data_IF_501833626901
#
_entry.id   IF_501833626901
#
_cell.length_a   1.000
_cell.length_b   1.000
_cell.length_c   1.000
_cell.angle_alpha   90.00
_cell.angle_beta   90.00
_cell.angle_gamma   90.00
#
_symmetry.space_group_name_H-M   'P 1'
#
loop_
_entity.id
_entity.type
_entity.pdbx_description
1 polymer ?
#
# COMPACT_ATOMS: atom_id res chain seq x y z
N UNK A 1 43.36 28.42 -8.44
CA UNK A 1 44.19 28.25 -7.37
C UNK A 1 43.01 29.04 -6.06
N UNK A 2 42.64 28.35 -5.37
CA UNK A 2 43.18 26.69 -4.45
C UNK A 2 42.12 27.27 -3.52
N UNK A 3 41.72 25.41 -3.70
CA UNK A 3 40.83 25.15 -2.75
C UNK A 3 41.89 24.73 -1.53
N UNK A 4 41.04 25.19 -0.44
CA UNK A 4 41.87 25.10 1.18
C UNK A 4 41.04 23.77 1.05
N UNK A 5 41.68 22.25 1.58
CA UNK A 5 41.09 21.18 2.04
C UNK A 5 41.09 21.29 3.72
N UNK A 6 40.46 21.38 4.68
CA UNK A 6 40.68 20.82 5.67
C UNK A 6 40.26 19.66 6.30
N UNK A 7 41.66 18.64 6.55
CA UNK A 7 41.10 17.20 6.79
C UNK A 7 40.00 17.13 8.42
N UNK A 8 39.11 16.75 8.43
CA UNK A 8 38.43 16.41 9.64
C UNK A 8 39.38 14.99 10.18
N UNK A 9 40.44 15.03 10.93
CA UNK A 9 40.88 13.68 11.49
C UNK A 9 39.88 13.54 12.21
N UNK A 10 38.68 11.93 11.67
CA UNK A 10 37.75 11.43 12.81
C UNK A 10 38.65 10.56 13.62
N UNK A 11 38.90 11.01 15.05
CA UNK A 11 39.29 9.88 15.70
C UNK A 11 38.26 8.92 16.07
N UNK A 12 38.26 7.88 15.41
CA UNK A 12 37.12 6.84 15.49
C UNK A 12 37.76 5.95 17.22
N UNK A 13 36.64 6.48 18.23
CA UNK A 13 36.96 5.62 19.07
C UNK A 13 36.10 4.51 18.82
N UNK A 14 36.50 3.08 18.76
CA UNK A 14 35.99 2.18 18.44
C UNK A 14 35.71 1.57 19.84
N UNK A 15 34.57 2.28 20.26
CA UNK A 15 33.64 1.32 20.81
C UNK A 15 33.07 0.66 20.26
N UNK A 16 32.81 -0.89 20.54
CA UNK A 16 31.62 -1.87 20.36
C UNK A 16 31.23 -1.64 21.17
N UNK A 17 29.64 -0.52 20.16
CA UNK A 17 28.60 -0.57 20.40
C UNK A 17 27.57 -1.81 20.16
N UNK A 18 27.94 -2.75 20.60
CA UNK A 18 26.82 -3.86 20.57
C UNK A 18 25.34 -3.42 20.57
N UNK A 19 25.11 -3.24 19.41
CA UNK A 19 23.75 -3.12 18.89
C UNK A 19 23.30 -4.36 19.52
N UNK A 20 22.86 -5.21 20.78
CA UNK A 20 21.63 -6.15 20.63
C UNK A 20 20.40 -5.58 20.06
N UNK A 21 20.03 -6.42 18.95
CA UNK A 21 18.87 -6.29 18.62
C UNK A 21 18.04 -6.73 19.83
N UNK A 22 17.13 -6.18 20.73
CA UNK A 22 16.82 -7.09 21.79
C UNK A 22 15.48 -7.59 21.11
N UNK A 23 15.45 -8.83 21.38
CA UNK A 23 14.45 -9.67 21.12
C UNK A 23 13.25 -9.27 21.77
N UNK A 24 11.79 -8.74 21.52
CA UNK A 24 11.27 -8.72 22.66
C UNK A 24 10.47 -9.66 23.20
N UNK A 25 10.23 -9.89 24.48
CA UNK A 25 9.70 -11.14 25.26
C UNK A 25 8.01 -11.55 24.92
N UNK A 26 7.36 -10.70 24.61
CA UNK A 26 5.88 -10.45 23.65
C UNK A 26 6.35 -10.44 22.55
N UNK A 27 6.93 -10.87 21.15
CA UNK A 27 7.16 -10.97 19.91
C UNK A 27 8.04 -12.11 19.83
N UNK A 28 7.62 -13.25 19.66
CA UNK A 28 8.42 -14.61 19.23
C UNK A 28 8.29 -14.43 17.59
N UNK A 29 9.70 -15.40 17.31
CA UNK A 29 9.49 -15.10 15.81
C UNK A 29 8.52 -15.39 14.86
N UNK A 30 7.83 -16.29 15.56
CA UNK A 30 6.28 -17.07 14.45
C UNK A 30 4.94 -15.87 14.30
N UNK A 31 5.25 -14.76 15.23
CA UNK A 31 4.16 -13.60 15.07
C UNK A 31 4.43 -12.63 13.68
N UNK A 32 3.25 -12.20 13.40
CA UNK A 32 3.43 -12.05 11.65
C UNK A 32 4.02 -10.48 11.40
N UNK A 33 4.17 -9.71 13.00
CA UNK A 33 4.42 -8.41 12.81
C UNK A 33 6.33 -8.71 12.99
N UNK A 34 6.66 -10.11 13.81
CA UNK A 34 8.33 -10.36 14.00
C UNK A 34 9.48 -9.44 13.08
N UNK A 35 9.42 -9.80 11.84
CA UNK A 35 10.18 -9.71 11.08
C UNK A 35 10.05 -7.79 10.89
N UNK A 36 8.90 -7.11 10.69
CA UNK A 36 8.43 -6.07 10.69
C UNK A 36 9.25 -5.25 11.64
N UNK A 37 8.82 -5.62 12.81
CA UNK A 37 9.62 -5.06 14.22
C UNK A 37 10.88 -4.81 14.28
N UNK A 38 11.76 -6.32 14.08
CA UNK A 38 12.63 -6.06 14.05
C UNK A 38 13.95 -5.64 13.18
N UNK A 39 13.44 -5.16 12.23
CA UNK A 39 13.88 -4.22 10.65
C UNK A 39 13.70 -3.13 11.30
N UNK A 40 12.68 -2.10 11.80
CA UNK A 40 12.01 -1.16 12.26
C UNK A 40 12.96 -0.50 13.58
N UNK A 41 13.05 -1.62 14.38
CA UNK A 41 14.19 -1.69 15.63
C UNK A 41 15.37 -1.19 15.24
N UNK A 42 15.80 -2.18 14.55
CA UNK A 42 17.80 -2.07 14.34
C UNK A 42 18.23 -0.67 13.57
N UNK A 43 16.84 0.13 12.74
CA UNK A 43 16.89 1.34 11.87
C UNK A 43 16.40 1.68 12.85
N UNK A 44 16.30 2.30 14.14
CA UNK A 44 16.01 3.21 15.28
C UNK A 44 14.86 3.57 15.12
N UNK A 45 13.72 3.15 13.96
CA UNK A 45 12.64 3.87 13.83
C UNK A 45 11.44 4.07 14.85
N UNK A 46 11.63 2.05 15.55
CA UNK A 46 10.13 2.09 16.43
C UNK A 46 11.08 1.41 17.72
N UNK A 47 10.88 2.01 19.36
CA UNK A 47 11.32 0.94 20.15
C UNK A 47 10.27 0.32 21.41
N UNK A 48 10.71 -0.40 21.87
CA UNK A 48 9.77 -1.12 23.06
C UNK A 48 9.83 -0.66 24.14
N UNK A 49 9.40 -1.22 25.26
CA UNK A 49 9.20 -0.47 26.41
C UNK A 49 10.79 -0.81 27.60
N UNK A 50 10.78 -0.58 28.62
CA UNK A 50 12.41 -0.64 29.85
C UNK A 50 11.99 -2.03 30.01
N UNK A 51 10.76 -2.50 29.93
CA UNK A 51 10.49 -3.95 30.51
C UNK A 51 10.91 -4.98 29.42
N UNK A 52 11.57 -4.48 28.41
CA UNK A 52 11.60 -5.75 27.22
C UNK A 52 10.47 -6.21 26.21
N UNK A 53 9.44 -5.52 26.32
CA UNK A 53 8.16 -5.55 25.57
C UNK A 53 7.90 -4.19 24.44
N UNK A 54 7.10 -5.24 23.18
CA UNK A 54 6.91 -4.50 22.22
C UNK A 54 5.75 -4.07 22.03
N UNK A 55 4.43 -4.82 23.40
CA UNK A 55 3.38 -4.77 23.17
C UNK A 55 2.59 -4.49 21.91
N UNK A 56 2.38 -5.66 20.95
CA UNK A 56 1.91 -5.66 19.35
C UNK A 56 0.61 -5.46 19.11
N UNK A 57 -0.29 -6.17 20.29
CA UNK A 57 -1.73 -5.71 20.36
C UNK A 57 -1.92 -3.96 21.29
N UNK A 58 -1.31 -3.60 21.27
CA UNK A 58 -1.50 -1.94 21.93
C UNK A 58 -2.43 -1.21 20.31
N UNK A 59 -2.88 -0.62 21.47
CA UNK A 59 -3.23 0.48 19.58
C UNK A 59 -2.41 1.73 19.69
N UNK A 60 -2.46 2.09 18.65
CA UNK A 60 -1.23 3.16 18.73
C UNK A 60 -2.29 4.46 18.47
N UNK A 61 -2.26 5.58 19.22
CA UNK A 61 -2.88 6.68 19.21
C UNK A 61 -2.63 7.19 17.95
N UNK A 62 -3.24 8.58 17.89
CA UNK A 62 -3.02 9.52 16.44
C UNK A 62 -1.77 10.35 16.61
N UNK A 63 -1.02 11.37 17.78
CA UNK A 63 -0.16 11.22 18.34
C UNK A 63 1.30 10.57 18.00
N UNK A 64 1.14 9.12 18.53
CA UNK A 64 1.91 8.43 18.41
C UNK A 64 2.37 7.88 17.21
N UNK A 65 1.23 7.95 16.20
CA UNK A 65 1.44 7.65 14.59
C UNK A 65 2.23 8.82 13.74
N UNK A 66 1.62 10.09 14.27
CA UNK A 66 2.44 11.80 13.87
C UNK A 66 3.71 11.21 14.25
N UNK A 67 3.96 11.20 15.23
CA UNK A 67 5.43 11.23 16.15
C UNK A 67 6.30 10.19 14.92
N UNK A 68 5.91 8.96 15.06
CA UNK A 68 6.44 7.72 13.91
C UNK A 68 6.91 7.98 12.88
N UNK A 69 5.87 9.03 11.59
CA UNK A 69 6.10 9.38 10.54
C UNK A 69 6.83 10.20 10.44
N UNK A 70 7.07 11.48 11.33
CA UNK A 70 7.78 12.96 11.96
C UNK A 70 8.71 12.79 11.79
N UNK A 71 9.12 11.88 13.01
CA UNK A 71 11.03 11.72 13.62
C UNK A 71 11.92 11.77 12.38
N UNK A 72 11.96 10.35 11.70
CA UNK A 72 12.54 9.93 10.79
C UNK A 72 13.13 11.56 9.70
N UNK A 73 12.37 12.35 9.26
CA UNK A 73 12.83 13.64 8.88
C UNK A 73 13.08 14.68 9.78
N UNK A 74 13.78 14.50 10.98
CA UNK A 74 14.11 15.35 11.91
C UNK A 74 15.65 15.27 11.71
N UNK A 75 16.86 15.64 11.85
CA UNK A 75 18.05 15.32 11.45
C UNK A 75 18.77 15.92 13.57
N UNK A 76 19.69 15.02 13.72
CA UNK A 76 20.30 14.97 14.84
C UNK A 76 20.47 16.34 15.14
N UNK A 77 19.84 16.53 16.26
CA UNK A 77 20.52 17.96 16.84
C UNK A 77 19.08 19.13 16.50
N UNK A 78 18.35 18.65 15.53
CA UNK A 78 16.89 19.60 15.35
C UNK A 78 16.44 20.07 16.63
N UNK A 79 16.16 21.70 16.46
CA UNK A 79 15.43 22.39 17.45
C UNK A 79 13.80 21.67 17.57
N UNK A 80 13.39 20.96 17.78
CA UNK A 80 12.23 20.94 18.27
C UNK A 80 11.44 21.37 19.53
N UNK A 81 11.85 22.99 20.09
CA UNK A 81 11.19 23.94 20.62
C UNK A 81 10.72 24.90 20.26
N UNK A 82 9.92 25.75 21.03
CA UNK A 82 9.43 26.79 20.82
C UNK A 82 7.83 26.86 19.57
N UNK A 83 7.39 25.47 19.06
CA UNK A 83 6.20 25.42 18.64
C UNK A 83 5.47 25.64 19.44
N UNK A 84 4.07 26.36 18.88
CA UNK A 84 2.69 27.15 19.38
C UNK A 84 1.83 26.26 18.77
N UNK A 85 1.13 25.01 19.33
CA UNK A 85 -0.23 24.67 18.73
C UNK A 85 -1.08 26.26 18.76
N UNK A 86 -1.57 25.14 17.17
CA UNK A 86 -2.35 25.76 16.50
C UNK A 86 -4.29 25.16 16.73
N UNK A 87 -4.04 24.03 17.43
CA UNK A 87 -4.98 23.18 17.71
C UNK A 87 -5.80 23.75 18.79
N UNK A 88 -6.82 23.57 19.12
CA UNK A 88 -7.46 23.73 20.48
C UNK A 88 -7.18 22.21 21.80
N UNK A 89 -6.85 21.56 21.23
CA UNK A 89 -6.83 20.24 22.02
C UNK A 89 -5.34 19.37 22.28
N UNK A 90 -4.75 20.44 21.77
CA UNK A 90 -3.30 20.13 21.87
C UNK A 90 -2.38 20.69 22.90
N UNK A 91 -2.24 20.20 24.51
CA UNK A 91 -1.18 21.52 25.09
C UNK A 91 0.02 21.71 24.90
N UNK A 92 0.40 22.62 25.07
CA UNK A 92 1.99 23.42 24.69
C UNK A 92 2.73 22.77 25.17
N UNK A 93 2.57 22.08 26.37
CA UNK A 93 3.51 21.09 27.25
C UNK A 93 3.42 19.89 26.39
N UNK A 94 2.60 19.29 25.56
CA UNK A 94 2.48 17.89 25.12
C UNK A 94 3.67 17.17 24.19
N UNK A 95 4.25 16.46 24.72
CA UNK A 95 5.40 15.72 23.79
C UNK A 95 5.17 15.44 22.46
N UNK A 96 3.88 15.15 21.71
CA UNK A 96 3.97 15.40 20.86
C UNK A 96 3.66 16.55 19.60
N UNK A 97 3.71 17.85 20.70
CA UNK A 97 2.66 19.13 19.86
C UNK A 97 4.39 19.60 18.59
N UNK A 98 5.63 19.13 18.66
CA UNK A 98 6.29 19.71 17.99
C UNK A 98 6.01 18.85 16.51
N UNK A 99 6.15 17.51 16.59
CA UNK A 99 5.66 16.72 15.46
C UNK A 99 4.40 16.79 14.86
N UNK A 100 3.42 17.77 15.23
CA UNK A 100 2.19 17.87 14.91
C UNK A 100 2.46 18.91 14.23
N UNK A 101 2.70 20.10 14.81
CA UNK A 101 3.23 21.11 13.92
C UNK A 101 4.19 21.33 12.99
N UNK A 102 4.93 20.19 12.76
CA UNK A 102 6.00 19.97 12.30
C UNK A 102 4.76 19.28 10.51
N UNK A 103 4.31 18.52 11.30
CA UNK A 103 3.29 17.52 10.21
C UNK A 103 2.32 18.60 9.68
N UNK A 104 1.85 19.22 10.35
CA UNK A 104 0.87 20.69 9.72
C UNK A 104 1.69 21.51 8.89
N UNK A 105 2.43 22.00 9.43
CA UNK A 105 3.15 23.62 8.99
C UNK A 105 3.98 23.09 7.52
N UNK A 106 5.04 22.29 8.01
CA UNK A 106 6.03 21.97 6.96
C UNK A 106 6.03 20.77 5.86
N UNK A 107 5.28 19.92 6.39
CA UNK A 107 5.18 18.37 5.76
C UNK A 107 3.88 18.36 4.89
N UNK A 108 3.17 19.64 5.18
CA UNK A 108 1.52 19.42 4.94
C UNK A 108 0.53 18.22 4.64
N UNK A 109 0.91 17.22 5.95
CA UNK A 109 0.74 15.48 5.99
C UNK A 109 -0.65 15.43 6.70
N UNK A 110 -0.61 16.64 7.72
CA UNK A 110 -2.07 16.52 8.61
C UNK A 110 -3.27 17.45 8.26
N UNK A 111 -4.40 17.66 8.34
CA UNK A 111 -5.32 19.12 8.79
C UNK A 111 -4.90 19.57 9.32
N UNK A 112 -5.16 21.17 9.25
CA UNK A 112 -5.37 21.87 10.38
C UNK A 112 -6.13 23.07 10.08
N UNK A 113 -6.35 24.18 11.44
CA UNK A 113 -7.24 25.60 10.62
C UNK A 113 -6.91 25.84 9.37
N UNK A 114 -8.04 26.24 8.46
CA UNK A 114 -9.66 26.51 9.05
C UNK A 114 -10.26 25.42 9.11
N UNK A 115 -9.85 24.08 8.38
CA UNK A 115 -10.53 22.69 8.30
C UNK A 115 -11.00 21.93 9.24
N UNK A 116 -9.55 22.25 9.96
CA UNK A 116 -10.11 21.85 11.42
C UNK A 116 -9.35 22.29 12.44
N UNK A 117 -9.99 22.81 13.83
CA UNK A 117 -9.59 23.38 14.97
C UNK A 117 -9.05 22.06 16.08
N UNK A 118 -9.24 20.68 15.94
CA UNK A 118 -9.28 19.57 16.71
C UNK A 118 -8.01 18.73 15.80
N UNK A 119 -7.10 18.21 16.88
CA UNK A 119 -6.28 17.44 16.47
C UNK A 119 -6.34 15.71 16.67
N UNK A 120 -7.12 15.59 17.86
CA UNK A 120 -7.89 14.36 18.34
C UNK A 120 -6.54 13.20 18.42
N UNK A 121 -5.30 13.90 19.33
CA UNK A 121 -4.12 13.11 19.44
C UNK A 121 -4.43 11.87 20.21
N UNK A 122 -5.65 12.03 21.28
CA UNK A 122 -5.25 10.79 22.36
C UNK A 122 -6.54 9.31 22.00
N UNK A 123 -7.18 9.41 20.24
CA UNK A 123 -7.67 8.64 20.18
C UNK A 123 -6.77 7.72 19.07
N UNK A 124 -7.26 6.35 19.02
CA UNK A 124 -6.30 5.52 18.12
C UNK A 124 -6.57 5.81 16.73
N UNK A 125 -5.51 5.67 15.70
CA UNK A 125 -5.35 6.21 14.31
C UNK A 125 -5.92 5.17 13.63
N UNK A 126 -6.64 5.32 12.90
CA UNK A 126 -7.44 4.32 11.98
C UNK A 126 -6.32 4.27 10.42
N UNK A 127 -6.85 2.82 9.81
CA UNK A 127 -5.86 2.02 8.84
C UNK A 127 -5.56 3.68 7.93
N UNK A 128 -6.54 4.33 7.23
CA UNK A 128 -6.57 4.83 6.15
C UNK A 128 -5.50 6.27 6.49
N UNK A 129 -6.06 7.02 7.70
CA UNK A 129 -5.43 7.76 8.61
C UNK A 129 -3.88 7.86 8.59
N UNK A 130 -3.69 6.42 8.80
CA UNK A 130 -2.21 6.42 9.04
C UNK A 130 -1.26 5.82 7.86
N UNK A 131 -2.26 5.82 6.86
CA UNK A 131 -1.71 5.57 5.17
C UNK A 131 -1.25 6.77 4.44
N UNK A 132 -2.43 7.78 4.45
CA UNK A 132 -2.56 9.27 4.52
C UNK A 132 -0.97 9.65 5.38
N UNK A 133 -0.68 9.78 6.66
CA UNK A 133 0.13 10.72 6.63
C UNK A 133 1.66 9.82 6.35
N UNK A 134 1.40 9.25 6.29
CA UNK A 134 2.93 8.03 5.79
C UNK A 134 2.95 8.31 4.44
N UNK A 135 1.79 8.04 3.51
CA UNK A 135 2.10 8.42 1.90
C UNK A 135 2.43 9.89 1.56
N UNK A 136 1.70 11.02 2.28
CA UNK A 136 2.22 12.12 2.28
C UNK A 136 3.72 12.82 2.39
N UNK A 137 3.66 12.16 3.96
CA UNK A 137 5.28 12.30 4.21
C UNK A 137 6.35 11.94 3.11
N UNK A 138 6.32 10.75 2.38
CA UNK A 138 7.21 10.42 1.67
C UNK A 138 7.04 11.03 0.41
N UNK A 139 6.06 12.31 0.23
CA UNK A 139 5.82 12.75 -0.98
C UNK A 139 5.20 12.24 -1.90
N UNK A 140 4.55 11.28 -1.75
CA UNK A 140 3.25 10.61 -2.71
C UNK A 140 2.11 10.49 -2.07
N UNK A 141 1.68 11.81 -3.47
CA UNK A 141 -0.03 12.21 -3.37
C UNK A 141 -0.53 10.96 -4.13
N UNK A 142 -1.91 10.33 -3.51
CA UNK A 142 -2.00 9.11 -4.22
C UNK A 142 -2.93 9.58 -5.30
N UNK A 143 -3.96 10.94 -5.20
CA UNK A 143 -4.93 11.39 -5.88
C UNK A 143 -4.74 11.11 -7.16
N UNK A 144 -3.20 11.45 -8.04
CA UNK A 144 -2.88 11.40 -9.06
C UNK A 144 -2.32 9.98 -9.50
N UNK A 145 -1.59 9.35 -8.75
CA UNK A 145 -1.04 8.01 -9.20
C UNK A 145 -2.53 6.94 -8.74
N UNK A 146 -2.17 6.26 -10.38
CA UNK A 146 -3.35 5.53 -10.44
C UNK A 146 -4.60 5.55 -10.70
N UNK A 147 -4.62 7.17 -10.85
CA UNK A 147 -5.85 7.71 -11.08
C UNK A 147 -7.24 7.57 -12.33
N UNK A 148 -6.79 6.77 -13.25
CA UNK A 148 -7.52 6.12 -14.42
C UNK A 148 -8.03 4.84 -13.71
N UNK A 149 -7.41 4.33 -12.57
CA UNK A 149 -8.27 3.26 -11.76
C UNK A 149 -9.36 3.22 -10.75
N UNK A 150 -10.34 3.91 -10.96
CA UNK A 150 -11.62 4.27 -10.42
C UNK A 150 -12.50 3.20 -10.47
N UNK A 151 -12.63 2.04 -10.00
CA UNK A 151 -13.30 1.25 -9.34
C UNK A 151 -13.77 0.56 -7.99
N UNK A 152 -14.37 0.10 -7.32
CA UNK A 152 -14.97 -0.88 -6.54
C UNK A 152 -13.59 -1.63 -6.24
N UNK A 153 -12.91 -1.77 -5.03
CA UNK A 153 -11.80 -2.80 -4.75
C UNK A 153 -11.65 -3.35 -4.07
N UNK A 154 -13.19 -3.40 -3.11
CA UNK A 154 -13.55 -4.19 -1.35
C UNK A 154 -15.19 -3.98 -1.44
N UNK A 155 -15.44 -4.99 -0.31
CA UNK A 155 -16.89 -4.48 0.07
C UNK A 155 -16.57 -3.56 0.88
N UNK A 156 -16.20 -3.13 1.38
CA UNK A 156 -16.00 -1.98 1.96
C UNK A 156 -15.18 -0.65 2.13
N UNK A 157 -14.80 -0.66 0.21
CA UNK A 157 -14.23 0.34 -0.01
C UNK A 157 -14.78 0.13 -1.74
N UNK A 158 -16.15 0.68 -1.87
CA UNK A 158 -16.69 0.82 -3.61
C UNK A 158 -16.79 1.80 -3.69
N UNK A 159 -16.48 3.29 -2.91
CA UNK A 159 -16.66 4.68 -3.96
C UNK A 159 -15.74 4.95 -4.01
N UNK A 160 -14.79 5.64 -5.39
CA UNK A 160 -13.60 6.04 -5.76
C UNK A 160 -13.81 7.40 -5.43
N UNK A 161 -14.83 8.01 -5.17
CA UNK A 161 -14.68 9.23 -4.76
C UNK A 161 -14.18 9.76 -3.82
N UNK A 162 -14.65 8.91 -2.50
CA UNK A 162 -14.37 9.11 -1.41
C UNK A 162 -12.56 9.05 -0.92
N UNK A 163 -12.67 10.21 -0.15
CA UNK A 163 -11.36 10.92 0.50
C UNK A 163 -10.35 9.88 0.52
N UNK A 164 -10.38 8.47 1.30
CA UNK A 164 -9.72 7.60 1.76
C UNK A 164 -9.21 6.52 0.46
N UNK A 165 -10.11 6.63 -0.54
CA UNK A 165 -9.81 5.60 -1.65
C UNK A 165 -8.74 5.86 -2.35
N UNK A 166 -8.13 7.01 -2.61
CA UNK A 166 -6.70 6.93 -3.59
C UNK A 166 -5.99 6.44 -2.27
N UNK A 167 -5.42 6.46 -0.94
CA UNK A 167 -4.76 5.20 -0.45
C UNK A 167 -4.74 4.69 -0.13
N UNK A 168 -6.11 3.62 0.13
CA UNK A 168 -6.48 2.56 -0.09
C UNK A 168 -5.81 1.70 -1.60
N UNK A 169 -5.91 2.59 -2.49
CA UNK A 169 -5.36 2.21 -4.22
C UNK A 169 -3.91 1.68 -3.91
N UNK A 170 -3.50 3.08 -3.37
CA UNK A 170 -1.87 2.93 -3.34
C UNK A 170 -1.44 2.07 -2.34
N UNK A 171 -2.10 1.61 -0.85
CA UNK A 171 -1.55 0.76 -0.31
C UNK A 171 -1.54 -0.49 -0.97
N UNK A 172 -2.51 -0.92 -1.77
CA UNK A 172 -2.28 -2.14 -2.50
C UNK A 172 -1.73 -2.68 -3.49
N UNK A 173 -1.23 -1.04 -4.39
CA UNK A 173 -0.58 -1.08 -5.04
C UNK A 173 1.27 -0.74 -4.31
N UNK A 174 1.25 -0.48 -3.32
CA UNK A 174 2.73 -0.85 -2.52
C UNK A 174 2.69 -2.52 -2.12
N UNK A 175 1.69 -3.15 -1.95
CA UNK A 175 1.69 -4.15 -1.15
C UNK A 175 1.91 -4.15 0.14
N UNK A 176 0.90 -2.93 0.84
CA UNK A 176 1.61 -2.63 2.28
C UNK A 176 0.25 -3.10 2.65
N UNK A 177 -0.86 -3.49 2.59
CA UNK A 177 -2.64 -4.16 2.98
C UNK A 177 -2.43 -4.94 2.00
N UNK A 178 -3.28 -6.32 2.18
CA UNK A 178 -3.84 -7.47 1.29
C UNK A 178 -5.85 -7.12 1.93
N UNK A 179 -6.64 -7.51 1.10
CA UNK A 179 -8.58 -7.62 1.38
C UNK A 179 -8.00 -8.98 2.59
N UNK A 180 -9.10 -8.95 3.36
CA UNK A 180 -8.61 -10.06 4.40
C UNK A 180 -10.14 -10.78 3.81
N UNK A 181 -10.16 -12.08 4.47
CA UNK A 181 -10.84 -13.55 4.09
C UNK A 181 -12.05 -13.37 3.65
N UNK A 182 -12.83 -12.26 4.22
CA UNK A 182 -14.40 -11.73 3.93
C UNK A 182 -14.11 -10.88 3.03
N UNK A 183 -13.44 -10.64 2.28
CA UNK A 183 -13.84 -9.44 1.38
C UNK A 183 -13.34 -7.82 1.50
N UNK A 184 -12.74 -7.31 2.98
CA UNK A 184 -12.81 -6.35 3.46
C UNK A 184 -11.54 -5.91 3.78
N UNK A 185 -11.13 -4.49 3.50
CA UNK A 185 -9.74 -3.67 3.57
C UNK A 185 -9.73 -3.07 4.84
N UNK A 186 -10.83 -2.85 5.46
CA UNK A 186 -10.65 -1.90 6.84
C UNK A 186 -10.45 -0.80 6.69
N UNK A 187 -10.35 0.10 6.41
CA UNK A 187 -10.13 1.32 6.35
C UNK A 187 -9.99 1.99 7.54
N UNK A 188 -11.06 2.24 8.39
CA UNK A 188 -11.52 2.97 9.72
C UNK A 188 -10.85 2.01 10.54
N UNK A 189 -10.80 0.47 10.86
CA UNK A 189 -9.81 -0.03 12.01
C UNK A 189 -9.07 0.78 12.60
N UNK A 190 -8.40 0.94 14.25
CA UNK A 190 -7.68 1.20 14.52
C UNK A 190 -6.39 -0.05 14.52
N UNK A 191 -5.31 0.87 14.71
CA UNK A 191 -4.34 0.05 13.95
C UNK A 191 -4.03 -0.22 15.17
N UNK A 192 -3.35 -1.43 15.50
CA UNK A 192 -2.46 -1.56 16.38
C UNK A 192 -0.93 -1.43 16.58
N UNK A 193 -0.12 -1.65 17.31
CA UNK A 193 1.40 -1.54 17.21
C UNK A 193 1.96 -2.55 16.19
N UNK A 194 2.05 -3.53 15.99
CA UNK A 194 1.73 -4.65 15.18
C UNK A 194 1.59 -4.09 14.02
N UNK A 195 0.53 -3.57 13.75
CA UNK A 195 0.14 -3.36 12.05
C UNK A 195 0.46 -1.73 11.99
N UNK A 196 0.82 -1.09 12.78
CA UNK A 196 1.59 0.21 12.35
C UNK A 196 2.99 -0.30 11.96
N UNK A 197 3.66 -1.11 12.35
CA UNK A 197 4.71 -1.68 11.76
C UNK A 197 5.32 -2.69 10.75
N UNK A 198 3.88 -2.97 10.34
CA UNK A 198 4.13 -4.03 9.05
C UNK A 198 3.90 -3.29 8.75
N UNK A 199 2.74 -1.76 8.18
CA UNK A 199 2.50 -1.13 7.22
C UNK A 199 4.01 -0.32 6.75
N UNK A 200 4.62 -0.12 7.61
CA UNK A 200 5.45 0.81 7.13
C UNK A 200 6.94 0.18 7.12
N UNK A 201 7.27 -1.22 7.58
CA UNK A 201 7.82 -1.99 6.92
C UNK A 201 8.15 -2.70 5.86
N UNK A 202 6.49 -2.92 5.25
CA UNK A 202 6.22 -2.93 3.57
C UNK A 202 6.50 -1.99 3.06
N UNK A 203 5.99 -0.58 3.05
CA UNK A 203 6.37 0.07 2.90
C UNK A 203 7.50 0.17 2.22
N UNK A 204 8.56 0.63 3.55
CA UNK A 204 10.07 0.69 2.88
C UNK A 204 10.88 -0.30 2.00
N UNK A 205 10.23 -1.82 2.31
CA UNK A 205 10.30 -2.51 1.27
C UNK A 205 10.16 -2.26 -0.20
N UNK A 206 8.82 -2.15 -0.59
CA UNK A 206 8.24 -1.89 -1.88
C UNK A 206 9.15 -0.88 -2.40
N UNK A 207 9.53 0.71 -1.54
CA UNK A 207 10.79 1.89 -1.84
C UNK A 207 12.22 0.97 -2.70
N UNK A 208 12.18 -0.10 -2.10
CA UNK A 208 14.09 -0.76 -2.78
C UNK A 208 13.79 -1.69 -3.19
N UNK A 209 11.88 -2.27 -3.85
CA UNK A 209 12.06 -3.18 -5.27
C UNK A 209 11.96 -4.11 -4.67
N UNK A 210 11.50 -4.35 -3.51
CA UNK A 210 11.67 -5.82 -2.53
C UNK A 210 10.24 -6.17 -2.36
N UNK A 211 9.27 -5.72 -2.79
CA UNK A 211 8.01 -6.28 -3.00
C UNK A 211 7.65 -7.12 -4.61
N UNK A 212 8.39 -6.56 -5.77
CA UNK A 212 7.92 -7.09 -7.03
C UNK A 212 7.36 -8.36 -6.98
N UNK A 213 7.90 -9.30 -6.18
CA UNK A 213 7.88 -10.87 -6.14
C UNK A 213 6.13 -11.29 -5.70
N UNK A 214 5.76 -10.21 -4.51
CA UNK A 214 4.58 -10.24 -3.33
C UNK A 214 3.35 -9.70 -4.57
N UNK A 215 4.16 -8.46 -5.01
CA UNK A 215 2.53 -7.64 -6.02
C UNK A 215 2.55 -8.95 -7.23
N UNK A 216 3.45 -9.52 -7.67
CA UNK A 216 3.32 -10.64 -8.88
C UNK A 216 2.22 -11.56 -8.40
N UNK A 217 2.78 -12.14 -7.26
CA UNK A 217 1.76 -13.12 -6.78
C UNK A 217 0.70 -13.16 -6.28
N UNK A 218 0.20 -11.42 -5.26
CA UNK A 218 -1.24 -11.20 -5.62
C UNK A 218 -1.97 -11.04 -6.74
N UNK A 219 -1.16 -10.42 -7.24
CA UNK A 219 -1.54 -10.33 -9.07
C UNK A 219 -2.16 -11.69 -9.37
N UNK A 220 -1.54 -12.85 -9.43
CA UNK A 220 -1.73 -14.21 -9.52
C UNK A 220 -3.37 -14.71 -9.23
N UNK A 221 -2.79 -14.25 -7.34
CA UNK A 221 -3.98 -14.98 -6.54
C UNK A 221 -5.29 -14.19 -7.05
N UNK A 222 -5.25 -12.84 -7.31
CA UNK A 222 -6.32 -11.86 -7.53
C UNK A 222 -7.60 -12.82 -9.07
N UNK A 223 -6.37 -13.17 -9.89
CA UNK A 223 -6.35 -13.76 -11.24
C UNK A 223 -7.48 -14.66 -10.44
N UNK A 224 -6.69 -15.84 -10.24
CA UNK A 224 -7.19 -17.08 -9.92
C UNK A 224 -8.78 -17.08 -8.90
N UNK A 225 -8.83 -15.57 -8.03
CA UNK A 225 -9.86 -15.50 -7.34
C UNK A 225 -10.77 -14.74 -8.41
N UNK A 226 -10.87 -14.38 -9.36
CA UNK A 226 -11.75 -13.47 -10.21
C UNK A 226 -12.37 -14.75 -11.41
N UNK A 227 -11.63 -16.02 -11.66
CA UNK A 227 -11.83 -16.71 -12.13
C UNK A 227 -12.78 -17.57 -11.37
N UNK A 228 -12.25 -18.04 -10.63
CA UNK A 228 -13.42 -19.07 -9.52
C UNK A 228 -14.70 -18.12 -8.57
N UNK A 229 -14.36 -16.96 -8.76
CA UNK A 229 -16.30 -16.40 -8.49
C UNK A 229 -16.66 -15.90 -9.20
N UNK A 230 -16.23 -15.77 -10.60
CA UNK A 230 -17.10 -16.09 -12.17
C UNK A 230 -17.47 -17.30 -12.63
N UNK A 231 -16.80 -18.60 -11.68
CA UNK A 231 -17.58 -19.75 -11.96
C UNK A 231 -18.88 -19.85 -11.05
N UNK A 232 -18.68 -19.19 -9.77
CA UNK A 232 -19.57 -19.07 -8.73
C UNK A 232 -21.07 -18.04 -9.10
N UNK A 233 -20.84 -17.55 -9.83
CA UNK A 233 -21.65 -16.42 -10.59
C UNK A 233 -21.70 -15.05 -9.44
N UNK A 234 -20.46 -14.98 -8.75
CA UNK A 234 -20.69 -13.92 -7.97
C UNK A 234 -19.80 -12.48 -8.37
N UNK A 235 -20.75 -11.98 -9.23
CA UNK A 235 -19.96 -10.99 -10.08
C UNK A 235 -19.40 -10.27 -10.18
N UNK A 236 -19.70 -9.49 -8.78
CA UNK A 236 -19.58 -8.18 -7.80
C UNK A 236 -18.05 -8.06 -6.83
N UNK A 237 -17.85 -9.70 -6.36
CA UNK A 237 -16.58 -10.41 -6.01
C UNK A 237 -15.43 -9.97 -6.63
N UNK A 238 -15.98 -11.04 -8.33
CA UNK A 238 -14.95 -11.04 -9.44
C UNK A 238 -14.50 -9.93 -9.68
N UNK A 239 -15.52 -9.03 -9.68
CA UNK A 239 -15.10 -7.33 -10.54
C UNK A 239 -14.06 -6.95 -9.43
N UNK A 240 -14.03 -7.14 -8.31
CA UNK A 240 -13.20 -6.75 -7.21
C UNK A 240 -11.68 -7.03 -7.63
N UNK A 241 -11.61 -8.55 -7.59
CA UNK A 241 -10.50 -9.08 -7.68
C UNK A 241 -9.82 -8.87 -9.12
N UNK A 242 -11.05 -9.29 -9.81
CA UNK A 242 -9.86 -8.38 -11.40
C UNK A 242 -9.36 -7.12 -11.51
N UNK A 243 -9.88 -6.12 -10.66
CA UNK A 243 -9.78 -4.72 -10.23
C UNK A 243 -8.11 -4.63 -9.41
N UNK A 244 -8.12 -5.71 -8.05
CA UNK A 244 -7.19 -5.75 -7.39
C UNK A 244 -5.82 -6.47 -8.03
N UNK A 245 -6.33 -7.18 -8.85
CA UNK A 245 -5.57 -7.83 -9.87
C UNK A 245 -4.48 -6.75 -10.77
N UNK A 246 -5.13 -5.68 -11.49
CA UNK A 246 -4.58 -4.87 -12.08
C UNK A 246 -3.30 -3.96 -11.06
N UNK A 247 -4.22 -3.60 -10.22
CA UNK A 247 -3.83 -2.78 -8.88
C UNK A 247 -2.24 -3.04 -8.49
N UNK A 248 -2.16 -4.35 -8.35
CA UNK A 248 -0.92 -4.87 -7.63
C UNK A 248 0.03 -4.97 -8.75
N UNK A 249 -0.64 -5.56 -10.46
CA UNK A 249 0.70 -5.88 -10.54
C UNK A 249 0.81 -4.16 -11.65
N UNK A 250 -0.15 -3.14 -11.40
CA UNK A 250 0.72 -1.57 -11.66
C UNK A 250 1.62 -1.12 -11.03
N UNK A 251 1.60 -1.74 -9.31
CA UNK A 251 2.75 -1.67 -8.57
C UNK A 251 3.42 -2.13 -8.58
N UNK A 252 3.88 -2.98 -9.42
CA UNK A 252 5.14 -4.42 -9.82
C UNK A 252 5.55 -3.48 -10.71
N UNK A 253 5.08 -2.73 -11.78
CA UNK A 253 5.30 -1.78 -13.00
C UNK A 253 6.35 -0.68 -12.79
N UNK A 254 5.41 -0.15 -11.30
CA UNK A 254 6.31 1.51 -11.07
C UNK A 254 7.58 0.77 -10.23
N UNK A 255 7.61 -0.33 -9.76
CA UNK A 255 8.70 -0.49 -8.74
C UNK A 255 10.15 -1.33 -9.87
N UNK A 256 9.47 -2.05 -10.59
CA UNK A 256 10.43 -2.49 -12.00
C UNK A 256 9.47 -2.35 -13.59
N UNK A 257 9.54 -1.23 -13.95
CA UNK A 257 9.04 -1.00 -15.49
C UNK A 257 9.66 -1.64 -16.32
N UNK A 258 11.09 -1.99 -16.07
CA UNK A 258 11.88 -3.10 -17.12
C UNK A 258 11.70 -4.35 -17.48
N UNK A 259 11.56 -5.26 -16.36
CA UNK A 259 11.13 -6.55 -16.12
C UNK A 259 9.82 -7.24 -17.86
N UNK A 260 10.69 -7.94 -18.27
CA UNK A 260 9.56 -8.66 -18.41
C UNK A 260 8.29 -8.95 -18.24
N UNK A 261 8.32 -9.89 -17.46
CA UNK A 261 7.49 -11.10 -16.44
C UNK A 261 6.34 -9.90 -15.74
N UNK A 262 7.13 -8.49 -15.52
CA UNK A 262 6.06 -7.38 -14.85
C UNK A 262 5.02 -6.73 -16.05
N UNK A 263 5.89 -6.49 -17.07
CA UNK A 263 4.39 -6.16 -18.30
C UNK A 263 3.79 -6.98 -18.61
N UNK A 264 4.38 -8.40 -18.56
CA UNK A 264 3.52 -8.98 -19.03
C UNK A 264 2.34 -9.43 -17.93
N UNK A 265 2.53 -9.70 -16.54
CA UNK A 265 1.45 -10.20 -15.61
C UNK A 265 0.16 -8.68 -15.80
N UNK A 266 1.03 -7.36 -16.31
CA UNK A 266 0.02 -5.75 -16.23
C UNK A 266 -0.88 -6.72 -17.01
N UNK A 267 -0.55 -6.96 -18.87
CA UNK A 267 -1.28 -7.04 -19.52
C UNK A 267 -1.97 -7.73 -19.24
N UNK A 268 -1.96 -9.20 -18.56
CA UNK A 268 -2.92 -10.53 -18.28
C UNK A 268 -3.71 -9.73 -16.87
N UNK A 269 -3.21 -9.27 -15.79
CA UNK A 269 -4.76 -8.45 -15.23
C UNK A 269 -5.42 -7.51 -16.01
N UNK A 270 -5.10 -6.49 -16.70
CA UNK A 270 -5.82 -5.77 -17.62
C UNK A 270 -6.84 -6.30 -18.69
N UNK A 271 -6.22 -7.57 -19.01
CA UNK A 271 -7.28 -8.35 -20.04
C UNK A 271 -8.23 -8.81 -18.93
N UNK A 272 -8.13 -9.63 -17.90
CA UNK A 272 -8.78 -10.27 -17.33
C UNK A 272 -9.77 -9.34 -16.67
N UNK A 273 -9.56 -7.99 -16.38
CA UNK A 273 -10.68 -7.25 -16.08
C UNK A 273 -11.58 -6.82 -16.90
N UNK A 274 -11.03 -6.48 -18.61
CA UNK A 274 -11.74 -6.24 -19.81
C UNK A 274 -12.78 -7.24 -20.05
N UNK A 275 -11.77 -8.81 -19.44
CA UNK A 275 -13.07 -9.60 -19.95
C UNK A 275 -14.15 -9.92 -18.86
N UNK A 276 -13.89 -9.45 -17.30
CA UNK A 276 -14.82 -9.14 -16.48
C UNK A 276 -16.06 -8.29 -16.55
N UNK A 277 -15.46 -7.08 -17.57
CA UNK A 277 -16.27 -6.08 -17.96
C UNK A 277 -16.71 -6.55 -19.62
N UNK A 278 -16.68 -7.59 -19.96
CA UNK A 278 -17.45 -8.32 -20.42
C UNK A 278 -18.68 -9.08 -20.22
N UNK A 279 -17.95 -9.54 -19.63
CA UNK A 279 -19.09 -10.59 -19.09
C UNK A 279 -20.46 -10.04 -18.59
N UNK A 280 -20.05 -8.84 -17.53
CA UNK A 280 -20.91 -8.11 -17.34
C UNK A 280 -21.90 -7.30 -18.04
N UNK A 281 -21.12 -7.06 -19.25
CA UNK A 281 -22.10 -6.57 -20.37
C UNK A 281 -22.95 -7.76 -20.87
N UNK A 282 -22.67 -8.80 -21.43
CA UNK A 282 -23.44 -9.91 -21.47
C UNK A 282 -24.16 -10.40 -20.40
N UNK A 283 -24.52 -10.29 -19.13
CA UNK A 283 -25.34 -9.98 -18.44
C UNK A 283 -26.24 -9.20 -18.72
N UNK A 284 -25.56 -7.89 -18.94
CA UNK A 284 -26.79 -6.57 -19.12
C UNK A 284 -27.70 -7.11 -20.42
N UNK A 285 -27.09 -8.06 -21.64
CA UNK A 285 -27.59 -8.25 -22.94
C UNK A 285 -26.97 -7.15 -23.81
N UNK A 286 -25.69 -6.46 -23.32
CA UNK A 286 -25.39 -5.85 -24.22
C UNK A 286 -24.00 -6.57 -25.13
N UNK A 287 -24.37 -7.20 -25.56
CA UNK A 287 -23.56 -8.19 -26.51
C UNK A 287 -22.73 -7.84 -27.70
N UNK A 288 -22.55 -6.92 -28.31
CA UNK A 288 -21.78 -6.33 -29.21
C UNK A 288 -20.89 -5.54 -28.23
N UNK A 289 -20.85 -5.53 -26.63
CA UNK A 289 -20.47 -4.39 -25.95
C UNK A 289 -19.49 -5.78 -25.84
N UNK A 290 -19.96 -6.59 -24.94
CA UNK A 290 -19.23 -8.35 -24.80
C UNK A 290 -18.60 -8.82 -25.26
N UNK A 291 -18.32 -8.92 -26.76
CA UNK A 291 -17.81 -9.36 -27.48
C UNK A 291 -16.38 -8.64 -28.17
N UNK A 292 -16.86 -7.39 -28.11
CA UNK A 292 -15.52 -6.29 -28.36
C UNK A 292 -14.52 -6.13 -26.98
N UNK A 293 -15.14 -6.56 -25.75
CA UNK A 293 -14.44 -6.66 -24.55
C UNK A 293 -13.62 -7.79 -24.74
N UNK A 294 -14.36 -8.90 -25.14
CA UNK A 294 -13.63 -10.12 -25.10
C UNK A 294 -12.45 -10.54 -26.01
N UNK A 295 -12.62 -9.06 -27.58
CA UNK A 295 -11.54 -9.00 -28.49
C UNK A 295 -10.30 -8.68 -27.78
N UNK A 296 -10.70 -7.35 -27.27
CA UNK A 296 -9.70 -6.47 -26.49
C UNK A 296 -8.83 -6.75 -25.36
N UNK A 297 -9.41 -7.78 -24.58
CA UNK A 297 -9.00 -8.62 -23.77
C UNK A 297 -7.95 -9.98 -24.08
N UNK A 298 -8.33 -10.78 -25.28
CA UNK A 298 -7.39 -11.53 -26.50
C UNK A 298 -6.23 -10.72 -26.90
N UNK A 299 -6.74 -9.93 -27.11
CA UNK A 299 -4.91 -8.80 -27.85
C UNK A 299 -4.20 -8.65 -26.76
N UNK A 300 -4.67 -8.40 -25.75
CA UNK A 300 -3.82 -8.05 -24.20
C UNK A 300 -3.07 -9.12 -23.72
N UNK A 301 -3.91 -10.24 -23.67
CA UNK A 301 -2.86 -11.69 -23.95
C UNK A 301 -2.11 -11.89 -24.97
N UNK A 302 -2.13 -11.39 -26.04
CA UNK A 302 -1.06 -11.65 -27.27
C UNK A 302 0.30 -11.02 -26.78
N UNK A 303 -0.35 -9.44 -26.69
CA UNK A 303 1.06 -8.29 -25.94
C UNK A 303 1.92 -8.97 -24.59
N UNK A 304 0.87 -9.49 -23.53
CA UNK A 304 1.86 -10.75 -22.78
C UNK A 304 2.64 -11.31 -23.22
N UNK A 305 2.07 -12.63 -24.24
CA UNK A 305 3.44 -13.37 -24.65
C UNK A 305 4.40 -12.66 -25.24
N UNK A 306 4.32 -11.17 -25.52
CA UNK A 306 5.90 -11.03 -26.35
C UNK A 306 6.53 -10.12 -25.36
N UNK A 307 6.19 -10.21 -23.87
CA UNK A 307 7.53 -9.77 -22.89
C UNK A 307 7.50 -11.01 -21.88
N UNK A 308 6.93 -11.93 -21.93
CA UNK A 308 7.96 -12.83 -20.94
C UNK A 308 6.98 -15.08 -21.65
N UNK A 309 7.98 -15.00 -22.10
CA UNK A 309 7.30 -16.56 -21.77
C UNK A 309 7.08 -17.59 -20.66
N UNK A 310 7.41 -17.05 -19.64
CA UNK A 310 7.21 -17.36 -18.12
C UNK A 310 5.35 -17.75 -17.81
N UNK A 311 4.61 -16.58 -18.94
CA UNK A 311 3.03 -16.67 -18.14
C UNK A 311 2.43 -16.84 -20.24
N UNK A 312 3.05 -17.60 -20.66
CA UNK A 312 2.09 -18.48 -22.05
C UNK A 312 1.37 -18.84 -21.53
N UNK A 313 1.20 -19.41 -20.79
CA UNK A 313 0.05 -20.88 -20.22
C UNK A 313 -1.07 -19.85 -19.57
N UNK A 314 -0.92 -18.76 -18.48
CA UNK A 314 -1.68 -18.31 -18.27
C UNK A 314 -2.47 -17.15 -19.17
N UNK A 315 -1.54 -16.48 -20.79
CA UNK A 315 -2.25 -15.99 -21.27
C UNK A 315 -3.30 -16.30 -22.35
N UNK A 316 -2.69 -17.90 -22.60
CA UNK A 316 -3.56 -18.96 -23.34
C UNK A 316 -4.96 -19.42 -22.67
N UNK A 317 -5.24 -19.70 -21.20
CA UNK A 317 -6.05 -19.66 -20.88
C UNK A 317 -7.15 -18.30 -20.65
N UNK A 318 -6.55 -17.18 -20.91
CA UNK A 318 -6.74 -15.82 -20.98
C UNK A 318 -7.75 -16.00 -22.30
N UNK A 319 -7.01 -16.05 -23.63
CA UNK A 319 -7.21 -16.23 -24.79
C UNK A 319 -8.46 -17.26 -24.88
N UNK A 320 -8.91 -18.77 -24.70
CA UNK A 320 -9.69 -19.42 -24.39
C UNK A 320 -10.74 -19.11 -23.48
N UNK A 321 -10.67 -18.46 -22.73
CA UNK A 321 -12.12 -17.57 -22.06
C UNK A 321 -12.84 -16.79 -23.04
N UNK A 322 -11.63 -15.52 -23.70
CA UNK A 322 -11.84 -15.04 -24.39
C UNK A 322 -12.97 -15.45 -25.80
N UNK A 323 -12.28 -16.30 -26.21
CA UNK A 323 -12.63 -16.70 -27.28
C UNK A 323 -14.09 -17.42 -27.20
N UNK A 324 -14.53 -18.33 -25.99
CA UNK A 324 -15.18 -19.38 -25.26
C UNK A 324 -16.86 -17.93 -25.28
N UNK A 325 -16.62 -16.74 -24.16
CA UNK A 325 -17.58 -15.13 -24.56
C UNK A 325 -18.02 -15.39 -25.48
N UNK A 326 -17.18 -14.94 -26.75
CA UNK A 326 -17.15 -14.03 -28.05
C UNK A 326 -18.21 -15.01 -28.56
N UNK A 327 -17.96 -17.00 -29.03
CA UNK A 327 -18.08 -17.97 -29.52
C UNK A 327 -19.77 -17.84 -28.79
N UNK A 328 -20.09 -18.07 -27.61
CA UNK A 328 -21.41 -18.25 -26.92
C UNK A 328 -22.50 -17.53 -27.00
N UNK A 329 -21.85 -16.04 -27.38
CA UNK A 329 -22.72 -14.50 -27.70
C UNK A 329 -23.40 -14.61 -29.32
N UNK A 330 -22.50 -14.45 -29.73
CA UNK A 330 -22.84 -15.08 -31.22
C UNK A 330 -23.62 -16.00 -31.69
N UNK A 331 -23.88 -17.13 -30.49
CA UNK A 331 -24.80 -18.27 -31.22
C UNK A 331 -26.13 -17.90 -30.53
N UNK A 332 -26.28 -16.81 -30.03
CA UNK A 332 -27.77 -16.66 -29.51
C UNK A 332 -28.65 -15.99 -30.51
#
# INVERSE_FOLDING_TARGET
MLIKSSLIAVCVLLFPVSLSAASFSDLPPGHFAYSAVEFLQVNGIISGYPDGTFQPDREVNRAEATKIVVAPFLQSGSDISGFTSVYDDVPQDAWYLPYVEIARSQLHIIDGPPKTTMFNGARAVNKVEFLKILLLAQGENPTGAYSELQFPIAMDVTNPEEWYYPYMRSALAASMTMVSENGMLHPSKALSRAEVAVLLHRYLMYKQGRRTQALLSETESEIINTIQLMKEKDVNNASFAAARAVIASRGALTARPDEGIVKAAVKISEGFHILMNGYIAGIAGEDDTAIAKAQEAWASAEKAKTFSPELHTLAGQMQDMAAQMADSLRAK
#
